data_IF_779137657336
#
_entry.id   IF_779137657336
#
_cell.length_a   1.000
_cell.length_b   1.000
_cell.length_c   1.000
_cell.angle_alpha   90.00
_cell.angle_beta   90.00
_cell.angle_gamma   90.00
#
_symmetry.space_group_name_H-M   'P 1'
#
loop_
_entity.id
_entity.type
_entity.pdbx_description
1 polymer ?
#
# COMPACT_ATOMS: atom_id res chain seq x y z
N UNK A 1 46.79 -26.10 10.99
CA UNK A 1 48.61 -26.82 11.10
C UNK A 1 48.15 -28.12 10.01
N UNK A 2 49.16 -28.58 8.84
CA UNK A 2 49.03 -29.75 8.51
C UNK A 2 50.10 -30.58 8.67
N UNK A 3 49.31 -31.80 8.93
CA UNK A 3 50.59 -33.10 9.55
C UNK A 3 50.41 -33.88 7.99
N UNK A 4 51.47 -34.18 7.39
CA UNK A 4 51.44 -35.01 6.47
C UNK A 4 52.84 -36.05 6.88
N UNK A 5 52.97 -37.52 7.41
CA UNK A 5 53.44 -38.53 7.47
C UNK A 5 53.95 -39.50 5.95
N UNK A 6 54.83 -38.98 5.71
CA UNK A 6 55.48 -39.68 4.65
C UNK A 6 55.78 -41.45 4.18
N UNK A 7 55.69 -41.86 5.66
CA UNK A 7 55.51 -43.42 6.01
C UNK A 7 54.37 -43.84 5.52
N UNK A 8 52.98 -43.07 5.44
CA UNK A 8 51.50 -43.35 4.80
C UNK A 8 51.04 -43.62 6.51
N UNK A 9 51.35 -43.06 7.45
CA UNK A 9 50.39 -43.19 9.10
C UNK A 9 48.95 -42.32 8.34
N UNK A 10 48.04 -42.91 9.42
CA UNK A 10 46.72 -42.08 9.05
C UNK A 10 47.34 -40.84 10.26
N UNK A 11 46.36 -39.66 9.82
CA UNK A 11 46.83 -38.11 11.07
C UNK A 11 46.59 -38.53 12.04
N UNK A 12 45.07 -39.16 12.78
CA UNK A 12 44.59 -39.60 13.81
C UNK A 12 45.74 -40.07 15.31
N UNK A 13 46.65 -41.32 14.42
CA UNK A 13 47.94 -41.76 14.88
C UNK A 13 49.18 -40.63 14.91
N UNK A 14 49.65 -39.95 14.13
CA UNK A 14 50.73 -39.30 14.04
C UNK A 14 50.66 -37.82 15.24
N UNK A 15 49.02 -37.08 14.88
CA UNK A 15 48.53 -36.19 16.05
C UNK A 15 48.79 -36.83 17.24
N UNK A 16 48.25 -38.16 17.86
CA UNK A 16 48.63 -38.97 18.96
C UNK A 16 50.11 -38.71 19.55
N UNK A 17 51.03 -39.27 18.81
CA UNK A 17 52.45 -39.99 18.85
C UNK A 17 53.03 -38.16 19.33
N UNK A 18 52.32 -36.88 18.37
CA UNK A 18 53.10 -35.73 19.20
C UNK A 18 52.40 -35.00 20.70
N UNK A 19 51.49 -35.83 21.28
CA UNK A 19 50.40 -34.99 22.24
C UNK A 19 49.49 -34.39 21.77
N UNK A 20 48.95 -34.38 20.41
CA UNK A 20 47.62 -33.72 19.94
C UNK A 20 46.49 -34.44 19.79
N UNK A 21 45.27 -33.82 19.66
CA UNK A 21 43.94 -34.24 19.38
C UNK A 21 43.86 -33.67 17.91
N UNK A 22 43.02 -34.56 17.02
CA UNK A 22 42.22 -34.02 16.19
C UNK A 22 41.51 -32.40 15.99
N UNK A 23 40.99 -32.01 17.04
CA UNK A 23 40.51 -31.17 17.58
C UNK A 23 41.39 -29.61 17.16
N UNK A 24 42.45 -30.03 17.47
CA UNK A 24 43.99 -28.83 17.30
C UNK A 24 44.15 -28.77 16.19
N UNK A 25 44.13 -29.68 15.11
CA UNK A 25 44.14 -29.52 13.58
C UNK A 25 43.16 -29.04 13.00
N UNK A 26 41.72 -28.98 13.61
CA UNK A 26 40.67 -28.12 12.77
C UNK A 26 39.66 -26.87 14.23
N UNK A 27 40.47 -26.26 13.93
CA UNK A 27 39.98 -24.95 15.13
C UNK A 27 39.03 -23.94 14.95
N UNK A 28 38.26 -24.38 14.13
CA UNK A 28 37.06 -24.15 13.68
C UNK A 28 35.83 -24.98 13.09
N UNK A 29 35.43 -25.07 14.28
CA UNK A 29 34.02 -26.27 13.98
C UNK A 29 32.78 -24.81 14.30
N UNK A 30 32.14 -24.36 13.48
CA UNK A 30 31.11 -23.35 13.10
C UNK A 30 29.88 -24.01 14.40
N UNK A 31 29.69 -22.80 15.15
CA UNK A 31 28.73 -23.48 16.06
C UNK A 31 27.18 -23.92 15.98
N UNK A 32 26.53 -24.89 16.54
CA UNK A 32 25.71 -25.67 16.16
C UNK A 32 24.48 -25.34 15.69
N UNK A 33 23.99 -25.85 14.62
CA UNK A 33 22.68 -24.83 14.08
C UNK A 33 21.80 -24.87 14.94
N UNK A 34 21.03 -23.85 15.27
CA UNK A 34 20.34 -23.87 16.10
C UNK A 34 18.61 -25.14 16.14
N UNK A 35 18.55 -25.62 17.65
CA UNK A 35 17.61 -26.85 16.83
C UNK A 35 16.45 -25.99 16.33
N UNK A 36 16.05 -26.80 15.27
CA UNK A 36 14.42 -26.42 14.47
C UNK A 36 13.08 -26.35 15.53
N UNK A 37 12.65 -25.39 15.58
CA UNK A 37 11.73 -25.14 16.77
C UNK A 37 10.70 -26.09 16.20
N UNK A 38 9.80 -26.90 16.90
CA UNK A 38 9.01 -27.67 16.83
C UNK A 38 7.44 -27.17 16.34
N UNK A 39 7.46 -27.52 14.88
CA UNK A 39 6.22 -26.70 14.44
C UNK A 39 4.66 -27.15 14.67
N UNK A 40 4.46 -26.67 15.95
CA UNK A 40 2.98 -26.73 16.27
C UNK A 40 2.29 -26.28 15.13
N UNK A 41 0.97 -27.16 14.26
CA UNK A 41 0.64 -26.79 13.63
C UNK A 41 -0.79 -25.52 13.78
N UNK A 42 -0.90 -24.38 13.24
CA UNK A 42 -1.92 -22.91 13.42
C UNK A 42 -2.99 -23.66 13.24
N UNK A 43 -4.14 -23.48 14.14
CA UNK A 43 -5.15 -23.95 13.64
C UNK A 43 -5.92 -22.31 13.46
N UNK A 44 -7.45 -22.34 13.32
CA UNK A 44 -8.18 -21.16 12.77
C UNK A 44 -9.01 -21.43 14.41
N UNK A 45 -8.61 -20.28 15.02
CA UNK A 45 -8.90 -20.01 16.68
C UNK A 45 -10.56 -18.63 15.76
N UNK A 46 -10.42 -18.02 15.26
CA UNK A 46 -11.99 -17.11 14.56
C UNK A 46 -11.81 -17.08 12.96
N UNK A 47 -13.52 -16.54 13.07
CA UNK A 47 -13.86 -16.98 10.91
C UNK A 47 -14.56 -15.53 11.24
N UNK A 48 -14.20 -14.16 10.49
CA UNK A 48 -15.06 -12.95 10.50
C UNK A 48 -15.36 -12.95 9.38
N UNK A 49 -16.63 -12.90 8.50
CA UNK A 49 -17.30 -12.48 7.55
C UNK A 49 -17.44 -11.41 7.12
N UNK A 50 -16.96 -10.97 5.79
CA UNK A 50 -17.02 -9.66 5.40
C UNK A 50 -18.64 -9.82 4.04
N UNK A 51 -19.44 -9.52 4.60
CA UNK A 51 -20.58 -9.28 3.49
C UNK A 51 -20.75 -7.94 2.67
N UNK A 52 -21.20 -8.14 1.77
CA UNK A 52 -21.88 -6.98 0.98
C UNK A 52 -23.09 -6.38 1.13
N UNK A 53 -23.71 -5.38 1.08
CA UNK A 53 -24.46 -4.47 1.03
C UNK A 53 -25.62 -5.36 1.34
N UNK A 54 -25.90 -6.00 0.60
CA UNK A 54 -27.52 -7.25 0.41
C UNK A 54 -26.88 -8.88 1.44
N UNK A 55 -26.02 -8.38 2.27
CA UNK A 55 -25.68 -9.60 2.88
C UNK A 55 -24.82 -10.68 2.83
N UNK A 56 -24.41 -10.75 1.15
CA UNK A 56 -23.94 -12.20 0.84
C UNK A 56 -22.50 -11.60 0.85
N UNK A 57 -21.96 -13.52 1.11
CA UNK A 57 -20.70 -13.70 1.88
C UNK A 57 -19.97 -13.46 0.65
N UNK A 58 -18.71 -12.12 0.71
CA UNK A 58 -18.03 -12.14 -0.18
C UNK A 58 -16.45 -12.67 0.04
N UNK A 59 -15.86 -12.80 1.55
CA UNK A 59 -14.89 -13.42 1.36
C UNK A 59 -14.85 -13.04 3.18
N UNK A 60 -13.59 -14.03 3.45
CA UNK A 60 -13.58 -14.17 5.22
C UNK A 60 -12.06 -13.98 5.20
N UNK A 61 -12.11 -13.56 7.00
CA UNK A 61 -10.37 -12.98 6.94
C UNK A 61 -10.62 -14.47 8.42
N UNK A 62 -9.75 -15.03 8.40
CA UNK A 62 -9.19 -16.26 9.54
C UNK A 62 -8.16 -15.82 10.13
N UNK A 63 -8.58 -16.04 11.63
CA UNK A 63 -7.61 -15.82 12.84
C UNK A 63 -6.72 -16.93 13.27
N UNK A 64 -5.57 -17.36 12.88
CA UNK A 64 -4.66 -18.68 13.38
C UNK A 64 -4.07 -18.30 14.29
N UNK A 65 -3.57 -19.39 15.19
CA UNK A 65 -2.84 -19.21 16.56
C UNK A 65 -2.83 -20.87 16.76
N UNK A 66 -1.26 -20.79 17.51
CA UNK A 66 -0.37 -20.17 17.02
C UNK A 66 0.20 -19.59 15.51
N UNK A 67 0.83 -18.16 15.57
CA UNK A 67 1.08 -17.69 14.32
C UNK A 67 2.37 -18.58 13.96
N UNK A 68 3.02 -18.01 12.48
CA UNK A 68 4.19 -18.28 11.85
C UNK A 68 5.59 -17.87 12.77
N UNK A 69 6.60 -19.00 12.82
CA UNK A 69 8.05 -18.12 13.40
C UNK A 69 7.80 -17.43 14.81
N UNK A 70 6.84 -18.31 15.73
CA UNK A 70 6.68 -17.87 17.35
C UNK A 70 5.89 -16.59 17.58
N UNK A 71 4.95 -16.36 16.44
CA UNK A 71 4.33 -15.25 16.46
C UNK A 71 3.12 -16.00 17.55
N UNK A 72 1.99 -14.73 18.00
CA UNK A 72 0.90 -15.48 19.16
C UNK A 72 -0.10 -15.97 17.81
N UNK A 73 -0.11 -15.02 16.89
CA UNK A 73 -1.22 -15.02 15.68
C UNK A 73 -0.44 -14.91 14.31
N UNK A 74 -1.78 -15.01 13.62
CA UNK A 74 -1.59 -14.29 11.79
C UNK A 74 -2.99 -14.67 11.08
N UNK A 75 -2.94 -13.77 10.54
CA UNK A 75 -4.33 -14.04 9.40
C UNK A 75 -4.53 -14.15 8.04
N UNK A 76 -5.43 -14.84 7.81
CA UNK A 76 -5.65 -15.84 6.17
C UNK A 76 -6.93 -15.06 5.57
N UNK A 77 -6.60 -14.67 4.32
CA UNK A 77 -8.38 -14.25 3.78
C UNK A 77 -8.53 -15.79 3.37
N UNK A 78 -9.77 -15.56 2.91
CA UNK A 78 -10.07 -16.62 1.59
C UNK A 78 -11.68 -16.02 0.94
N UNK A 79 -12.05 -16.40 -0.03
CA UNK A 79 -13.15 -16.16 -0.76
C UNK A 79 -13.93 -16.99 -1.11
N UNK A 80 -15.01 -17.27 -1.64
CA UNK A 80 -15.82 -18.29 -2.19
C UNK A 80 -15.10 -18.69 -3.38
N UNK A 81 -15.48 -20.01 -4.03
CA UNK A 81 -14.33 -20.38 -5.18
C UNK A 81 -15.78 -19.98 -6.39
N UNK A 82 -15.62 -19.19 -7.59
CA UNK A 82 -16.92 -18.94 -8.09
C UNK A 82 -17.07 -20.26 -8.97
N UNK A 83 -16.02 -21.36 -9.36
CA UNK A 83 -15.91 -22.19 -10.27
C UNK A 83 -16.55 -23.13 -9.19
N UNK A 84 -16.65 -23.48 -8.13
CA UNK A 84 -16.93 -24.56 -7.53
C UNK A 84 -17.47 -24.17 -6.36
N UNK A 85 -18.85 -24.40 -6.37
CA UNK A 85 -19.63 -23.80 -4.99
C UNK A 85 -19.35 -24.40 -3.79
N UNK A 86 -18.78 -24.18 -2.95
CA UNK A 86 -19.14 -24.29 -1.31
C UNK A 86 -17.28 -24.71 -1.30
N UNK A 87 -16.27 -24.35 -2.27
CA UNK A 87 -14.99 -24.32 -1.94
C UNK A 87 -14.58 -22.94 -1.74
N UNK A 88 -13.28 -22.86 -1.24
CA UNK A 88 -12.60 -21.45 -0.95
C UNK A 88 -11.19 -20.83 -1.62
N UNK A 89 -10.39 -20.01 -1.84
CA UNK A 89 -9.40 -19.28 -2.36
C UNK A 89 -9.18 -18.69 -2.05
N UNK A 90 -7.84 -18.72 -1.24
CA UNK A 90 -7.06 -18.21 -0.27
C UNK A 90 -6.24 -17.25 -0.47
N UNK A 91 -7.04 -16.25 -1.41
CA UNK A 91 -6.73 -14.35 -1.80
C UNK A 91 -7.72 -13.62 -1.69
N UNK A 92 -7.65 -12.61 -2.22
CA UNK A 92 -8.91 -11.14 -2.24
C UNK A 92 -8.75 -10.90 -3.83
N UNK A 93 -7.95 -11.67 -4.46
CA UNK A 93 -7.73 -11.49 -6.14
C UNK A 93 -9.36 -10.98 -6.77
N UNK A 94 -9.58 -9.69 -7.32
CA UNK A 94 -10.83 -9.35 -7.97
C UNK A 94 -12.09 -8.64 -7.24
N UNK A 95 -11.47 -8.90 -5.35
CA UNK A 95 -12.79 -8.63 -4.51
C UNK A 95 -12.32 -7.11 -4.31
N UNK A 96 -13.13 -6.62 -4.59
CA UNK A 96 -13.23 -5.17 -3.26
C UNK A 96 -13.19 -5.29 -2.24
N UNK A 97 -11.93 -4.84 -0.75
CA UNK A 97 -12.05 -4.99 0.25
C UNK A 97 -13.85 -4.06 0.62
N UNK A 98 -14.06 -4.78 1.83
CA UNK A 98 -15.40 -3.89 2.53
C UNK A 98 -14.94 -3.49 4.01
N UNK A 99 -15.70 -2.79 4.57
CA UNK A 99 -15.76 -3.01 6.02
C UNK A 99 -16.20 -4.11 6.50
N UNK A 100 -16.04 -4.32 7.45
CA UNK A 100 -16.60 -5.92 8.61
C UNK A 100 -17.72 -5.24 8.96
N UNK A 101 -18.86 -6.16 8.72
CA UNK A 101 -20.25 -5.89 9.48
C UNK A 101 -21.18 -4.70 8.90
N UNK A 102 -20.77 -4.56 7.06
CA UNK A 102 -21.06 -3.66 6.35
C UNK A 102 -22.80 -3.74 6.18
N UNK A 103 -23.26 -4.65 6.30
CA UNK A 103 -24.90 -4.33 6.05
C UNK A 103 -25.41 -3.70 7.80
N UNK A 104 -24.68 -4.66 8.65
CA UNK A 104 -25.34 -3.41 9.87
C UNK A 104 -24.63 -1.79 10.10
N UNK A 105 -23.53 -1.62 9.99
CA UNK A 105 -22.68 -0.35 9.18
C UNK A 105 -24.27 0.41 8.71
N UNK A 106 -24.16 -0.17 7.11
CA UNK A 106 -25.50 0.47 6.53
C UNK A 106 -26.83 0.89 7.25
N UNK A 107 -27.24 0.21 8.17
CA UNK A 107 -28.50 -0.10 8.52
C UNK A 107 -28.37 1.29 9.79
N UNK A 108 -27.28 1.68 10.42
CA UNK A 108 -26.93 2.11 11.90
C UNK A 108 -27.19 3.37 11.17
N UNK A 109 -26.35 3.56 9.95
CA UNK A 109 -26.06 5.19 9.13
C UNK A 109 -27.41 5.61 8.53
N UNK A 110 -27.93 4.80 7.76
CA UNK A 110 -29.53 4.99 7.88
C UNK A 110 -30.52 5.41 8.99
N UNK A 111 -30.71 4.97 9.95
CA UNK A 111 -30.88 5.38 11.65
C UNK A 111 -30.13 6.30 12.35
N UNK A 112 -29.13 6.82 11.66
CA UNK A 112 -28.52 7.78 12.24
C UNK A 112 -28.09 7.30 13.57
N UNK A 113 -27.33 6.38 13.91
CA UNK A 113 -27.04 5.97 14.70
C UNK A 113 -25.45 6.11 15.00
N UNK A 114 -24.96 6.32 16.12
CA UNK A 114 -23.71 6.21 15.91
C UNK A 114 -22.24 4.99 15.96
N UNK A 115 -22.18 5.09 15.26
CA UNK A 115 -20.54 3.96 14.57
C UNK A 115 -19.50 3.98 14.90
N UNK A 116 -19.13 2.90 15.74
CA UNK A 116 -17.96 2.59 16.23
C UNK A 116 -16.66 2.17 15.36
N UNK A 117 -15.82 2.70 15.28
CA UNK A 117 -14.26 2.32 14.38
C UNK A 117 -13.29 1.82 15.43
N UNK A 118 -12.82 0.20 15.29
CA UNK A 118 -11.83 -0.34 16.02
C UNK A 118 -10.62 -0.63 14.91
N UNK A 119 -9.27 -1.08 15.30
CA UNK A 119 -8.62 -1.40 14.06
C UNK A 119 -8.97 -2.75 13.72
N UNK A 120 -9.37 -3.74 14.78
CA UNK A 120 -9.38 -4.90 13.98
C UNK A 120 -10.62 -5.79 14.68
N UNK A 121 -10.98 -7.30 13.72
CA UNK A 121 -12.69 -7.50 14.28
C UNK A 121 -12.78 -8.05 15.43
N UNK A 122 -11.89 -8.44 16.00
CA UNK A 122 -11.77 -9.33 17.33
C UNK A 122 -12.75 -7.78 18.13
N UNK A 123 -12.13 -6.75 18.62
CA UNK A 123 -13.06 -5.55 18.97
C UNK A 123 -13.80 -5.09 18.42
N UNK A 124 -14.32 -5.20 16.94
CA UNK A 124 -15.41 -4.83 16.10
C UNK A 124 -16.72 -6.23 17.11
N UNK A 125 -16.24 -7.39 17.10
CA UNK A 125 -17.14 -8.44 18.02
C UNK A 125 -17.24 -8.32 19.65
N UNK A 126 -16.48 -7.40 20.02
CA UNK A 126 -16.55 -7.16 21.28
C UNK A 126 -17.62 -5.98 21.38
N UNK A 127 -17.19 -5.10 20.97
CA UNK A 127 -18.62 -3.89 20.89
C UNK A 127 -19.59 -4.01 20.94
N UNK A 128 -19.78 -5.15 19.51
CA UNK A 128 -21.14 -5.46 19.04
C UNK A 128 -21.91 -6.47 19.91
N UNK A 129 -20.82 -7.09 21.14
CA UNK A 129 -21.44 -8.14 22.16
C UNK A 129 -22.48 -7.12 22.94
N UNK A 130 -22.29 -5.75 22.92
CA UNK A 130 -22.49 -5.08 24.52
C UNK A 130 -23.67 -4.04 23.62
N UNK A 131 -24.18 -4.33 22.12
CA UNK A 131 -24.93 -4.06 21.99
C UNK A 131 -24.75 -2.25 21.16
N UNK A 132 -23.49 -1.71 20.41
CA UNK A 132 -22.62 -1.14 19.78
C UNK A 132 -22.69 -1.85 18.53
N UNK A 133 -22.58 -0.49 17.66
CA UNK A 133 -22.54 -1.07 15.81
C UNK A 133 -21.07 -0.51 15.51
N UNK A 134 -20.09 -1.31 15.51
CA UNK A 134 -19.16 -1.22 15.25
C UNK A 134 -18.41 -1.76 13.34
N UNK A 135 -17.25 -1.30 12.85
CA UNK A 135 -16.85 -1.57 11.97
C UNK A 135 -15.23 -1.69 12.09
N UNK A 136 -14.33 -2.17 10.80
CA UNK A 136 -13.16 -2.19 10.52
C UNK A 136 -12.98 -2.39 9.49
N UNK A 137 -11.70 -2.22 8.88
CA UNK A 137 -10.74 -2.91 7.36
C UNK A 137 -10.66 -4.25 8.40
N UNK A 138 -10.14 -4.93 7.10
CA UNK A 138 -9.42 -6.20 6.89
C UNK A 138 -7.75 -5.83 7.35
N UNK A 139 -7.48 -6.48 7.74
CA UNK A 139 -5.46 -6.15 7.69
C UNK A 139 -5.22 -5.48 9.01
N UNK A 140 -5.95 -4.80 9.26
CA UNK A 140 -5.14 -3.80 10.49
C UNK A 140 -4.98 -2.45 10.41
N UNK A 141 -4.16 -1.79 11.15
CA UNK A 141 -3.47 -0.76 10.96
C UNK A 141 -2.78 -0.12 9.47
N UNK A 142 -3.54 0.87 9.11
CA UNK A 142 -3.14 1.68 7.42
C UNK A 142 -3.17 0.90 6.29
N UNK A 143 -4.21 0.12 6.24
CA UNK A 143 -5.26 -0.92 5.20
C UNK A 143 -6.78 -0.57 5.04
N UNK A 144 -6.96 0.94 6.29
CA UNK A 144 -8.03 1.19 5.53
C UNK A 144 -7.68 2.97 4.50
N UNK A 145 -8.85 2.88 3.66
CA UNK A 145 -8.36 3.56 2.37
C UNK A 145 -10.17 4.50 2.56
N UNK A 146 -9.95 5.84 1.41
CA UNK A 146 -11.08 6.22 1.24
C UNK A 146 -11.87 5.67 -0.05
N UNK A 147 -11.65 5.02 -1.08
CA UNK A 147 -11.91 3.96 -1.91
C UNK A 147 -12.67 3.19 -1.36
N UNK A 148 -12.28 2.17 -0.23
CA UNK A 148 -12.96 0.98 -0.05
C UNK A 148 -13.84 1.33 1.50
N UNK A 149 -13.16 2.10 2.50
CA UNK A 149 -14.44 1.95 3.70
C UNK A 149 -14.67 3.23 3.88
N UNK A 150 -13.56 4.28 3.63
CA UNK A 150 -14.49 5.73 3.97
C UNK A 150 -15.97 5.95 3.23
N UNK A 151 -15.96 5.54 2.19
CA UNK A 151 -16.93 6.18 0.87
C UNK A 151 -18.25 5.05 1.30
N UNK A 152 -18.66 4.18 2.46
CA UNK A 152 -20.05 3.91 2.98
C UNK A 152 -20.58 5.39 3.90
N UNK A 153 -19.33 6.05 4.42
CA UNK A 153 -20.22 6.99 5.58
C UNK A 153 -20.80 8.23 4.64
N UNK A 154 -21.61 8.67 5.50
CA UNK A 154 -22.91 9.93 4.33
C UNK A 154 -22.04 10.97 5.47
N UNK A 155 -22.33 12.33 4.86
CA UNK A 155 -22.75 13.41 5.23
C UNK A 155 -23.40 13.38 6.74
N UNK A 156 -22.64 13.74 8.01
CA UNK A 156 -23.38 13.81 9.16
C UNK A 156 -23.42 12.74 9.88
N UNK A 157 -22.72 11.51 9.38
CA UNK A 157 -22.91 10.39 10.19
C UNK A 157 -21.95 10.58 11.32
N UNK A 158 -22.24 10.22 13.01
CA UNK A 158 -21.81 10.18 13.57
C UNK A 158 -20.92 8.62 14.22
N UNK A 159 -18.96 9.13 14.03
CA UNK A 159 -18.62 8.21 14.11
C UNK A 159 -17.22 7.91 15.74
N UNK A 160 -17.10 7.40 16.22
CA UNK A 160 -16.39 7.21 16.90
C UNK A 160 -15.28 6.49 17.06
N UNK A 161 -14.06 6.39 16.99
CA UNK A 161 -12.94 5.80 17.05
C UNK A 161 -11.98 5.59 18.08
N UNK A 162 -11.75 3.87 18.21
CA UNK A 162 -10.87 3.71 19.16
C UNK A 162 -9.67 2.79 18.53
N UNK A 163 -8.58 4.08 18.97
CA UNK A 163 -7.38 3.59 18.35
C UNK A 163 -6.67 2.28 19.34
N UNK A 164 -5.98 1.60 18.28
CA UNK A 164 -5.03 0.32 19.74
C UNK A 164 -4.20 1.70 20.55
N UNK A 165 -3.88 0.56 21.89
CA UNK A 165 -2.80 1.96 22.28
C UNK A 165 -1.20 1.81 22.55
N UNK A 166 -0.62 2.30 20.77
CA UNK A 166 0.78 2.14 20.52
C UNK A 166 0.27 3.47 19.64
N UNK A 167 1.98 3.77 19.12
CA UNK A 167 2.07 4.86 18.05
C UNK A 167 1.20 4.53 16.67
N UNK A 168 1.03 3.26 16.52
CA UNK A 168 0.91 2.63 15.54
C UNK A 168 -0.88 2.87 14.88
N UNK A 169 -1.40 2.35 16.49
CA UNK A 169 -2.97 2.51 16.53
C UNK A 169 -3.22 4.37 16.19
N UNK A 170 -2.76 4.90 16.87
CA UNK A 170 -3.16 6.50 17.19
C UNK A 170 -2.64 6.97 15.81
N UNK A 171 -2.15 7.12 15.02
CA UNK A 171 -1.56 7.14 13.77
C UNK A 171 -2.74 6.69 12.63
N UNK A 172 -3.31 5.56 13.08
CA UNK A 172 -4.34 5.20 12.16
C UNK A 172 -5.62 5.38 12.44
N UNK A 173 -5.73 5.56 13.79
CA UNK A 173 -6.82 6.32 13.89
C UNK A 173 -7.27 7.96 13.66
N UNK A 174 -6.24 8.17 13.36
CA UNK A 174 -6.15 10.01 13.36
C UNK A 174 -6.41 9.85 11.54
N UNK A 175 -5.41 9.23 10.99
CA UNK A 175 -5.86 8.83 9.14
C UNK A 175 -7.31 8.60 8.85
N UNK A 176 -7.81 7.45 9.87
CA UNK A 176 -9.64 6.84 9.91
C UNK A 176 -10.83 8.59 10.05
N UNK A 177 -9.98 8.96 10.91
CA UNK A 177 -10.66 10.22 11.62
C UNK A 177 -10.46 11.42 10.27
N UNK A 178 -9.48 11.90 10.08
CA UNK A 178 -9.52 12.88 8.96
C UNK A 178 -10.25 12.46 7.43
N UNK A 179 -9.86 11.37 7.16
CA UNK A 179 -10.74 10.92 6.24
C UNK A 179 -12.10 10.99 6.55
N UNK A 180 -12.70 10.59 7.34
CA UNK A 180 -14.25 10.15 8.39
C UNK A 180 -14.86 12.74 7.93
N UNK A 181 -13.88 13.19 8.53
CA UNK A 181 -14.13 14.24 8.70
C UNK A 181 -14.18 15.24 7.26
N UNK A 182 -13.52 14.68 6.01
CA UNK A 182 -13.11 15.02 4.80
C UNK A 182 -14.62 14.62 4.16
N UNK A 183 -15.43 13.80 4.55
CA UNK A 183 -16.72 13.19 3.79
C UNK A 183 -17.71 13.84 4.70
N UNK A 184 -17.57 14.96 6.08
CA UNK A 184 -18.61 15.58 6.69
C UNK A 184 -19.24 14.70 7.33
N UNK A 185 -18.73 13.72 7.97
CA UNK A 185 -18.90 12.79 9.34
C UNK A 185 -18.77 13.96 10.64
N UNK A 186 -19.27 13.55 11.44
CA UNK A 186 -19.26 14.09 12.91
C UNK A 186 -17.99 12.98 13.53
N UNK A 187 -16.65 13.13 13.65
CA UNK A 187 -16.25 12.00 14.47
C UNK A 187 -15.65 12.25 15.72
N UNK A 188 -15.30 11.42 16.44
CA UNK A 188 -14.64 11.88 18.25
C UNK A 188 -13.64 10.71 18.05
N UNK A 189 -12.54 10.82 18.60
CA UNK A 189 -11.35 9.64 18.96
C UNK A 189 -11.23 9.87 20.20
N UNK A 190 -10.94 8.41 20.89
CA UNK A 190 -11.17 8.28 21.99
C UNK A 190 -10.24 7.27 22.51
N UNK A 191 -9.24 7.77 22.64
CA UNK A 191 -8.17 7.06 23.72
C UNK A 191 -8.36 6.52 24.87
N UNK A 192 -8.20 5.32 24.86
CA UNK A 192 -8.58 4.41 26.31
C UNK A 192 -7.47 4.44 27.35
N UNK A 193 -7.27 5.33 28.45
CA UNK A 193 -5.80 5.55 28.77
C UNK A 193 -5.72 4.51 29.59
N UNK A 194 -4.49 4.03 30.56
CA UNK A 194 -4.44 3.26 31.22
C UNK A 194 -3.65 1.84 30.98
N UNK A 195 -4.15 1.76 29.20
CA UNK A 195 -4.02 0.39 29.02
C UNK A 195 -2.42 0.34 28.83
N UNK A 196 -1.39 -0.99 29.07
CA UNK A 196 -0.81 -1.64 28.42
C UNK A 196 -0.47 -1.18 26.97
N UNK A 197 1.00 -1.00 26.73
CA UNK A 197 1.16 -1.03 25.01
C UNK A 197 0.73 -2.11 24.51
N UNK A 198 -0.60 -1.27 23.22
CA UNK A 198 -1.01 -2.53 22.61
C UNK A 198 -2.15 -3.22 23.10
N UNK A 199 -2.62 -2.66 24.15
CA UNK A 199 -4.13 -2.34 25.03
C UNK A 199 -4.99 -2.11 23.64
N UNK A 200 -6.09 -2.81 23.60
CA UNK A 200 -7.21 -2.57 22.47
C UNK A 200 -8.35 -1.98 23.44
N UNK A 201 -9.66 -1.86 22.81
CA UNK A 201 -10.82 -1.44 23.32
C UNK A 201 -11.45 -2.92 24.27
N UNK A 202 -11.12 -4.42 23.81
CA UNK A 202 -11.53 -5.24 24.71
C UNK A 202 -10.86 -5.65 25.47
N UNK A 203 -9.51 -5.08 25.24
CA UNK A 203 -8.71 -4.92 27.00
C UNK A 203 -8.98 -4.38 27.83
N UNK A 204 -9.61 -2.97 27.29
CA UNK A 204 -10.15 -2.31 28.37
C UNK A 204 -11.34 -2.89 29.16
N UNK A 205 -12.43 -3.36 28.31
CA UNK A 205 -13.67 -3.90 29.02
C UNK A 205 -13.13 -5.07 29.47
N UNK A 206 -12.08 -5.92 29.51
CA UNK A 206 -11.82 -6.68 30.27
C UNK A 206 -11.20 -6.58 31.35
N UNK A 207 -10.52 -5.56 31.47
CA UNK A 207 -10.28 -4.83 32.98
C UNK A 207 -11.32 -4.17 33.57
N UNK A 208 -12.35 -4.81 34.03
CA UNK A 208 -13.57 -4.54 34.93
C UNK A 208 -13.95 -3.28 34.66
N UNK A 209 -13.66 -2.50 33.22
CA UNK A 209 -14.38 -1.47 32.91
C UNK A 209 -15.86 -2.09 32.12
N UNK A 210 -17.02 -1.23 32.09
CA UNK A 210 -18.73 -1.22 31.35
C UNK A 210 -19.14 -0.59 30.05
N UNK A 211 -20.25 -0.86 29.20
CA UNK A 211 -20.46 0.44 28.73
C UNK A 211 -21.06 1.33 28.73
N UNK A 212 -21.21 1.57 30.43
CA UNK A 212 -21.76 2.94 30.55
C UNK A 212 -20.98 3.78 30.64
N UNK A 213 -19.26 3.67 31.74
CA UNK A 213 -18.24 4.29 31.67
C UNK A 213 -17.18 4.19 30.15
N UNK A 214 -17.81 3.47 29.35
CA UNK A 214 -17.30 3.58 27.99
C UNK A 214 -17.62 4.71 27.04
N UNK A 215 -19.31 4.62 27.09
CA UNK A 215 -20.06 5.74 26.98
C UNK A 215 -19.82 6.80 27.24
N UNK A 216 -20.07 7.24 28.62
CA UNK A 216 -19.00 8.33 29.26
C UNK A 216 -17.84 8.85 28.81
N UNK A 217 -16.65 8.25 28.54
CA UNK A 217 -15.39 8.31 27.54
C UNK A 217 -16.50 9.20 26.63
N UNK A 218 -16.98 8.41 25.61
CA UNK A 218 -17.11 8.89 24.42
C UNK A 218 -17.93 9.84 24.50
N UNK A 219 -18.94 10.32 25.67
CA UNK A 219 -19.27 11.57 25.58
C UNK A 219 -18.56 12.78 26.04
N UNK A 220 -17.02 12.73 26.84
CA UNK A 220 -16.41 13.58 27.59
C UNK A 220 -15.47 13.72 25.91
N UNK A 221 -15.43 13.15 25.08
CA UNK A 221 -14.01 13.39 24.02
C UNK A 221 -14.43 14.69 23.24
N UNK A 222 -14.09 15.10 22.61
CA UNK A 222 -14.13 16.34 21.90
C UNK A 222 -14.08 16.09 20.52
N UNK A 223 -14.82 16.87 19.89
CA UNK A 223 -15.16 16.63 18.20
C UNK A 223 -14.07 16.46 17.93
N UNK A 224 -13.41 15.80 16.94
CA UNK A 224 -12.30 15.22 15.91
C UNK A 224 -11.95 16.84 15.34
N UNK A 225 -11.09 17.78 15.64
CA UNK A 225 -10.98 19.01 14.67
C UNK A 225 -9.85 18.39 14.32
N UNK A 226 -9.56 18.48 12.89
CA UNK A 226 -7.70 17.36 12.30
C UNK A 226 -6.60 18.61 13.04
N UNK A 227 -5.84 17.79 13.97
CA UNK A 227 -4.80 18.88 14.17
C UNK A 227 -3.76 18.77 13.58
N UNK A 228 -3.91 20.48 12.95
CA UNK A 228 -3.13 20.95 11.88
C UNK A 228 -3.81 21.79 10.68
N UNK A 229 -4.30 22.41 10.01
CA UNK A 229 -5.02 22.62 8.94
C UNK A 229 -4.48 21.27 7.95
N UNK A 230 -6.28 20.92 7.80
CA UNK A 230 -6.47 19.88 6.84
C UNK A 230 -5.44 20.25 5.82
N UNK A 231 -4.37 19.52 5.40
CA UNK A 231 -3.99 19.99 4.03
C UNK A 231 -5.24 19.82 3.27
N UNK A 232 -5.20 20.89 2.12
CA UNK A 232 -6.83 21.15 2.20
C UNK A 232 -7.24 20.00 0.94
N UNK A 233 -8.31 19.18 1.99
CA UNK A 233 -9.04 18.52 0.31
C UNK A 233 -9.28 20.00 -0.77
N UNK A 234 -8.17 20.38 -1.20
CA UNK A 234 -8.50 21.07 -2.37
C UNK A 234 -9.15 20.26 -3.33
N UNK A 235 -9.64 20.73 -4.21
CA UNK A 235 -10.02 20.05 -5.12
C UNK A 235 -8.94 19.07 -5.68
N UNK A 236 -9.27 17.89 -6.07
CA UNK A 236 -7.87 16.87 -6.80
C UNK A 236 -7.80 17.72 -8.06
N UNK A 237 -7.50 18.81 -8.53
CA UNK A 237 -7.47 19.69 -9.67
C UNK A 237 -6.09 19.73 -10.03
N UNK A 238 -5.88 19.18 -11.03
CA UNK A 238 -3.98 19.63 -11.38
C UNK A 238 -3.66 21.02 -10.76
N UNK A 239 -2.40 21.61 -10.85
CA UNK A 239 -1.72 22.72 -11.22
C UNK A 239 -2.42 23.55 -12.53
N UNK A 240 -2.63 24.79 -12.44
CA UNK A 240 -2.79 25.13 -14.23
C UNK A 240 -1.72 24.84 -15.20
N UNK A 241 -0.27 24.57 -14.37
CA UNK A 241 0.83 24.23 -15.23
C UNK A 241 0.60 22.83 -16.05
N UNK A 242 -0.59 21.60 -15.80
CA UNK A 242 -0.70 21.08 -16.01
C UNK A 242 -2.23 20.77 -17.82
N UNK A 243 -2.43 22.09 -17.60
CA UNK A 243 -3.67 22.56 -18.63
C UNK A 243 -3.70 22.37 -19.96
N UNK A 244 -2.25 21.92 -20.29
CA UNK A 244 -1.51 22.42 -21.37
C UNK A 244 -1.05 20.76 -22.08
N UNK A 245 -0.87 20.22 -20.73
CA UNK A 245 -0.48 18.57 -21.04
C UNK A 245 -2.23 17.86 -21.10
N UNK A 246 -3.03 18.04 -20.56
CA UNK A 246 -4.16 17.71 -20.63
C UNK A 246 -4.95 18.01 -21.61
N UNK A 247 -5.19 19.11 -22.21
CA UNK A 247 -5.40 19.70 -23.40
C UNK A 247 -4.94 18.66 -24.71
N UNK A 248 -3.37 17.91 -24.04
CA UNK A 248 -2.98 17.72 -25.49
C UNK A 248 -2.86 16.32 -25.39
N UNK A 249 -2.72 15.63 -23.70
CA UNK A 249 -2.87 14.28 -23.82
C UNK A 249 -3.87 13.89 -24.44
N UNK A 250 -5.73 14.37 -24.48
CA UNK A 250 -6.83 14.18 -24.29
C UNK A 250 -6.74 13.88 -26.12
N UNK A 251 -6.29 14.63 -26.65
CA UNK A 251 -6.07 14.58 -28.03
C UNK A 251 -5.63 13.37 -28.82
N UNK A 252 -4.77 12.38 -28.18
CA UNK A 252 -4.39 10.68 -28.06
C UNK A 252 -5.48 10.32 -27.68
N UNK A 253 -6.00 10.35 -27.12
CA UNK A 253 -7.03 9.23 -26.88
C UNK A 253 -6.89 7.86 -26.19
N UNK A 254 -5.41 8.00 -25.65
CA UNK A 254 -4.42 6.96 -25.04
C UNK A 254 -3.62 7.02 -24.18
N UNK A 255 -3.54 8.49 -23.08
CA UNK A 255 -3.33 8.83 -21.86
C UNK A 255 -3.74 10.09 -21.72
N UNK A 256 -3.95 9.87 -20.14
CA UNK A 256 -4.22 11.16 -19.09
C UNK A 256 -3.35 11.61 -17.91
N UNK A 257 -3.36 12.83 -17.23
CA UNK A 257 -3.41 12.99 -16.09
C UNK A 257 -3.79 13.05 -15.10
N UNK A 258 -3.43 12.41 -14.05
CA UNK A 258 -3.98 12.09 -12.77
C UNK A 258 -3.69 13.14 -11.95
N UNK A 259 -4.64 13.52 -10.93
CA UNK A 259 -3.60 13.94 -9.67
C UNK A 259 -2.84 13.17 -8.98
N UNK A 260 -1.63 13.51 -8.52
CA UNK A 260 -1.57 14.55 -8.55
C UNK A 260 -0.55 15.34 -9.77
N UNK A 261 -0.37 14.58 -10.89
CA UNK A 261 0.24 14.86 -12.10
C UNK A 261 1.00 13.76 -12.92
N UNK A 262 0.10 12.39 -12.45
CA UNK A 262 0.85 11.40 -12.81
C UNK A 262 0.23 11.04 -14.24
N UNK A 263 1.19 10.96 -15.15
CA UNK A 263 1.04 9.92 -16.41
C UNK A 263 0.35 9.11 -16.20
N UNK A 264 -0.47 8.55 -17.10
CA UNK A 264 -1.80 6.97 -16.82
C UNK A 264 -1.88 6.74 -18.34
N UNK A 265 -1.85 5.87 -18.49
CA UNK A 265 -2.70 4.83 -20.28
C UNK A 265 -4.25 4.36 -19.96
N UNK A 266 -4.52 4.86 -20.52
CA UNK A 266 -5.96 4.93 -20.75
C UNK A 266 -6.11 3.31 -21.04
N UNK A 267 -6.77 2.14 -20.21
CA UNK A 267 -6.54 1.09 -20.73
C UNK A 267 -8.52 1.04 -20.97
N UNK A 268 -8.36 0.43 -22.03
CA UNK A 268 -9.63 -0.03 -21.91
C UNK A 268 -10.53 -1.17 -21.68
N UNK A 269 -11.38 -1.00 -21.07
CA UNK A 269 -12.09 -2.46 -20.04
C UNK A 269 -13.71 -2.25 -20.92
N UNK A 270 -14.88 -3.51 -19.78
CA UNK A 270 -15.82 -3.44 -20.93
C UNK A 270 -16.70 -2.21 -20.25
N UNK A 271 -16.18 -1.70 -19.21
CA UNK A 271 -16.83 -0.22 -18.35
C UNK A 271 -16.66 0.86 -18.82
N UNK A 272 -15.37 0.81 -19.78
CA UNK A 272 -14.75 2.25 -20.10
C UNK A 272 -13.60 2.07 -20.10
N UNK A 273 -13.39 3.44 -20.17
CA UNK A 273 -11.47 3.15 -20.18
C UNK A 273 -10.93 3.93 -18.91
N UNK A 274 -10.33 3.07 -18.02
CA UNK A 274 -9.62 3.04 -16.75
C UNK A 274 -8.38 3.82 -16.92
N UNK A 275 -8.13 4.85 -16.50
CA UNK A 275 -6.21 5.18 -15.95
C UNK A 275 -5.54 3.91 -15.57
N UNK A 276 -4.43 4.01 -15.67
CA UNK A 276 -3.76 2.86 -15.30
C UNK A 276 -2.26 4.01 -15.36
N UNK A 277 -1.78 4.33 -13.91
CA UNK A 277 -0.48 5.02 -13.54
C UNK A 277 0.78 4.33 -14.34
N UNK A 278 1.50 5.04 -15.51
CA UNK A 278 3.09 4.72 -15.72
C UNK A 278 4.03 5.12 -15.54
N UNK A 279 3.98 6.85 -14.61
CA UNK A 279 5.01 7.22 -15.05
C UNK A 279 4.43 8.01 -13.68
N UNK A 280 5.36 9.02 -12.56
CA UNK A 280 4.93 10.23 -11.75
C UNK A 280 5.28 11.61 -12.38
N UNK A 281 5.79 11.83 -13.28
CA UNK A 281 5.78 12.95 -14.62
C UNK A 281 5.14 12.67 -15.72
N UNK A 282 5.44 13.88 -16.49
CA UNK A 282 4.49 14.02 -18.24
C UNK A 282 5.72 14.50 -18.62
N UNK A 283 6.03 14.01 -20.17
CA UNK A 283 7.51 14.72 -21.22
C UNK A 283 6.98 14.41 -22.25
N UNK A 284 7.44 15.81 -22.97
CA UNK A 284 7.20 16.10 -24.50
C UNK A 284 8.36 16.27 -25.27
N UNK A 285 8.94 16.24 -26.55
CA UNK A 285 10.02 16.36 -27.31
C UNK A 285 9.16 17.83 -27.47
N UNK A 286 10.21 18.93 -27.27
CA UNK A 286 10.06 20.17 -28.02
C UNK A 286 11.26 20.79 -29.21
N UNK A 287 11.96 19.74 -29.46
CA UNK A 287 12.76 19.87 -30.85
C UNK A 287 13.78 18.86 -30.92
N UNK A 288 13.66 18.19 -32.06
CA UNK A 288 14.40 17.25 -32.95
C UNK A 288 15.52 18.23 -33.89
N UNK A 289 16.73 17.82 -33.40
CA UNK A 289 17.68 18.08 -33.84
C UNK A 289 18.68 16.81 -34.36
N UNK A 290 18.72 17.03 -36.20
CA UNK A 290 20.22 15.83 -36.47
C UNK A 290 21.12 16.54 -36.89
N UNK A 291 22.79 16.02 -36.48
CA UNK A 291 23.87 16.55 -36.90
C UNK A 291 24.02 14.91 -37.72
N UNK A 292 24.68 15.95 -38.64
CA UNK A 292 25.34 15.02 -39.85
C UNK A 292 26.83 15.63 -40.29
N UNK A 293 27.58 15.23 -39.91
CA UNK A 293 28.85 15.40 -40.27
C UNK A 293 29.40 14.56 -41.17
N UNK A 294 29.09 14.18 -42.49
CA UNK A 294 29.57 13.79 -43.09
C UNK A 294 30.16 11.96 -43.23
N UNK A 295 30.30 11.51 -41.73
CA UNK A 295 30.64 10.50 -41.07
C UNK A 295 29.38 9.56 -40.78
N UNK A 296 29.00 10.25 -39.54
CA UNK A 296 27.78 9.65 -38.77
C UNK A 296 26.66 10.84 -38.63
N UNK A 297 25.53 10.26 -38.10
CA UNK A 297 24.33 10.63 -38.32
C UNK A 297 24.22 10.40 -36.75
N UNK A 298 23.75 11.70 -36.02
CA UNK A 298 23.50 11.90 -34.72
C UNK A 298 22.07 12.26 -34.71
N UNK A 299 21.16 11.92 -34.22
CA UNK A 299 19.78 12.70 -33.70
C UNK A 299 19.60 12.65 -32.35
N UNK A 300 19.33 13.96 -31.87
CA UNK A 300 18.71 14.03 -30.35
C UNK A 300 17.76 14.65 -30.51
N UNK A 301 16.91 14.53 -29.19
CA UNK A 301 15.36 15.47 -28.87
C UNK A 301 15.81 15.65 -27.63
N UNK A 302 15.35 17.19 -28.13
CA UNK A 302 15.46 18.13 -26.41
C UNK A 302 13.70 17.85 -25.89
N UNK A 303 13.75 17.52 -24.26
CA UNK A 303 12.75 16.72 -23.99
C UNK A 303 13.19 18.15 -22.95
N UNK A 304 11.75 18.19 -22.36
CA UNK A 304 11.12 19.01 -21.20
C UNK A 304 10.27 18.11 -20.62
N UNK A 305 9.72 18.87 -19.35
CA UNK A 305 8.43 17.95 -18.70
C UNK A 305 8.22 18.32 -17.29
N UNK A 306 7.39 18.08 -16.79
CA UNK A 306 6.46 18.14 -15.20
C UNK A 306 6.74 16.93 -14.39
N UNK A 307 7.62 16.79 -13.23
CA UNK A 307 6.99 15.90 -12.06
C UNK A 307 6.00 16.51 -11.19
N UNK A 308 5.24 15.45 -10.95
CA UNK A 308 4.39 15.62 -9.77
C UNK A 308 4.85 15.88 -8.32
N UNK A 309 4.27 17.17 -7.71
CA UNK A 309 2.97 17.49 -8.26
C UNK A 309 2.89 19.11 -9.12
N UNK A 310 3.88 19.12 -9.60
CA UNK A 310 3.90 19.96 -10.52
C UNK A 310 5.24 21.26 -10.60
N UNK A 311 6.29 19.85 -10.71
CA UNK A 311 7.69 20.51 -10.25
C UNK A 311 8.35 20.71 -11.87
N UNK A 312 8.60 22.11 -12.58
CA UNK A 312 8.81 21.67 -13.82
C UNK A 312 10.55 21.35 -13.77
N UNK A 313 10.52 20.56 -14.35
CA UNK A 313 11.70 19.77 -15.49
C UNK A 313 12.62 20.32 -16.66
N UNK A 314 14.21 20.48 -16.03
CA UNK A 314 14.77 21.21 -16.85
C UNK A 314 14.80 20.34 -18.28
N UNK A 315 14.89 21.14 -19.43
CA UNK A 315 14.83 20.93 -20.65
C UNK A 315 16.26 19.79 -20.84
N UNK A 316 16.53 18.68 -21.41
CA UNK A 316 17.37 18.16 -21.36
C UNK A 316 17.16 17.58 -23.07
N UNK A 317 18.88 17.76 -23.57
CA UNK A 317 18.81 16.54 -24.85
C UNK A 317 19.14 15.09 -25.57
N UNK A 318 18.19 14.31 -25.53
CA UNK A 318 18.40 13.08 -25.40
C UNK A 318 18.69 12.79 -26.71
N UNK A 319 20.46 11.71 -26.63
CA UNK A 319 19.88 11.07 -27.62
C UNK A 319 19.09 9.94 -28.18
N UNK A 320 19.43 9.68 -29.69
CA UNK A 320 18.10 8.80 -29.90
C UNK A 320 18.19 7.44 -29.62
N UNK A 321 19.48 6.99 -29.06
CA UNK A 321 19.66 5.45 -28.80
C UNK A 321 19.50 5.51 -27.17
N UNK A 322 18.78 6.48 -26.62
CA UNK A 322 18.84 6.37 -25.13
C UNK A 322 17.74 6.82 -24.92
N UNK A 323 16.76 7.71 -25.69
CA UNK A 323 15.58 7.90 -25.73
C UNK A 323 14.62 6.57 -25.96
N UNK A 324 15.60 5.87 -27.00
CA UNK A 324 14.59 4.74 -27.77
C UNK A 324 14.39 3.45 -26.01
N UNK A 325 15.25 3.56 -24.95
CA UNK A 325 15.20 2.78 -24.01
C UNK A 325 15.04 3.37 -22.58
N UNK A 326 14.26 4.49 -22.59
CA UNK A 326 14.54 5.24 -21.92
C UNK A 326 14.89 5.18 -20.87
N UNK A 327 16.31 5.08 -20.87
CA UNK A 327 17.78 4.86 -19.87
C UNK A 327 18.22 6.32 -19.37
N UNK A 328 17.75 7.49 -19.92
CA UNK A 328 18.28 9.24 -19.69
C UNK A 328 17.69 9.79 -18.58
N UNK A 329 16.06 9.46 -18.15
CA UNK A 329 15.28 9.75 -16.94
C UNK A 329 16.38 10.38 -15.97
N UNK A 330 17.17 9.25 -15.26
CA UNK A 330 18.11 9.17 -14.44
C UNK A 330 19.19 10.16 -14.22
N UNK A 331 19.64 10.61 -15.28
CA UNK A 331 20.90 10.71 -15.89
C UNK A 331 20.59 12.44 -16.45
N UNK A 332 18.97 12.82 -17.09
CA UNK A 332 18.60 13.80 -17.31
C UNK A 332 18.29 14.67 -15.62
N UNK A 333 17.19 13.97 -14.89
CA UNK A 333 16.65 14.55 -14.28
C UNK A 333 16.67 13.81 -12.62
N UNK A 334 17.36 13.03 -12.23
CA UNK A 334 17.59 12.59 -11.22
C UNK A 334 17.07 11.40 -10.89
N UNK A 335 17.15 10.91 -9.50
CA UNK A 335 16.14 10.10 -9.07
C UNK A 335 14.68 10.43 -8.91
N UNK A 336 13.53 11.38 -9.10
CA UNK A 336 12.53 12.20 -8.21
C UNK A 336 12.01 11.24 -9.78
N UNK A 337 11.97 12.04 -11.12
CA UNK A 337 11.21 11.38 -12.07
C UNK A 337 11.37 9.51 -12.18
N UNK A 338 10.08 9.09 -12.01
CA UNK A 338 9.84 7.37 -11.80
C UNK A 338 8.94 7.22 -13.06
N UNK A 339 9.84 5.81 -13.58
CA UNK A 339 8.60 5.06 -14.01
C UNK A 339 8.17 3.90 -13.22
N UNK A 340 6.88 3.66 -13.43
CA UNK A 340 6.30 2.35 -12.83
C UNK A 340 6.72 1.67 -12.70
N UNK A 341 7.03 0.43 -11.60
CA UNK A 341 7.27 -1.14 -12.50
C UNK A 341 6.44 -1.14 -12.89
N UNK A 342 6.95 -2.24 -13.95
CA UNK A 342 5.22 -3.04 -15.16
C UNK A 342 5.84 -3.74 -16.49
N UNK A 343 5.47 -4.36 -16.92
CA UNK A 343 5.39 -4.78 -18.42
C UNK A 343 5.12 -3.73 -19.35
N UNK A 344 6.11 -3.23 -19.95
CA UNK A 344 5.84 -2.03 -20.87
C UNK A 344 5.41 -0.32 -20.72
N UNK A 345 6.27 0.16 -18.81
CA UNK A 345 5.32 0.95 -18.89
C UNK A 345 6.56 1.61 -19.38
N UNK A 346 7.60 2.02 -19.49
CA UNK A 346 8.86 2.79 -20.29
C UNK A 346 8.33 2.58 -21.75
N UNK A 347 7.68 1.93 -22.18
CA UNK A 347 7.82 1.88 -23.70
C UNK A 347 6.37 2.85 -23.70
N UNK A 348 5.62 2.86 -23.02
CA UNK A 348 4.06 3.76 -22.94
C UNK A 348 4.66 5.02 -22.93
N UNK A 349 5.36 4.95 -21.94
CA UNK A 349 5.72 6.65 -21.26
C UNK A 349 6.82 7.65 -22.92
N UNK A 350 8.15 6.61 -23.58
CA UNK A 350 8.24 6.73 -24.54
C UNK A 350 7.03 6.86 -25.81
N UNK A 351 5.96 6.27 -25.91
CA UNK A 351 4.95 6.42 -26.89
C UNK A 351 4.16 7.91 -26.62
N UNK A 352 4.13 8.37 -25.57
CA UNK A 352 3.15 8.82 -25.00
C UNK A 352 3.80 10.43 -25.52
N UNK A 353 5.30 10.31 -25.22
CA UNK A 353 6.25 11.34 -25.86
C UNK A 353 6.09 11.88 -27.36
N UNK A 354 6.61 10.67 -27.89
CA UNK A 354 5.73 10.54 -29.41
C UNK A 354 4.80 10.72 -30.00
N UNK A 355 3.76 10.67 -29.26
CA UNK A 355 2.21 11.00 -29.73
C UNK A 355 1.93 12.24 -29.31
N UNK A 356 2.48 12.78 -28.27
CA UNK A 356 2.45 14.68 -28.06
C UNK A 356 3.68 15.05 -28.97
N UNK A 357 4.84 14.37 -29.30
CA UNK A 357 5.60 15.54 -31.00
C UNK A 357 4.59 14.92 -31.88
N UNK A 358 3.51 14.05 -31.96
CA UNK A 358 2.88 14.24 -33.52
C UNK A 358 1.49 15.16 -33.10
N UNK A 359 0.93 15.38 -31.95
CA UNK A 359 0.20 16.71 -31.58
C UNK A 359 0.68 18.00 -31.90
N UNK A 360 1.58 18.30 -31.49
CA UNK A 360 1.91 19.75 -31.20
C UNK A 360 3.20 20.06 -32.08
N UNK A 361 3.33 19.11 -33.15
CA UNK A 361 4.01 19.55 -34.13
C UNK A 361 5.42 19.97 -34.48
N UNK A 362 6.72 19.38 -33.86
CA UNK A 362 7.68 19.12 -32.84
C UNK A 362 9.01 20.04 -33.99
N UNK A 363 9.59 21.11 -34.10
CA UNK A 363 10.38 21.28 -34.81
C UNK A 363 11.60 20.44 -35.15
N UNK A 364 11.74 20.20 -36.44
CA UNK A 364 12.68 19.47 -36.72
C UNK A 364 14.07 20.63 -37.12
N UNK A 365 15.05 20.57 -36.60
CA UNK A 365 16.49 20.86 -37.03
C UNK A 365 17.14 20.17 -37.84
N UNK A 366 18.47 20.62 -38.81
CA UNK A 366 19.46 19.89 -39.41
C UNK A 366 20.61 20.90 -39.17
N UNK A 367 21.79 20.76 -38.61
CA UNK A 367 22.70 20.95 -37.95
C UNK A 367 24.01 20.58 -38.31
#
# INVERSE_FOLDING_TARGET
>A
MLVHCFAGCRPEDVAQAVGLTMAHLYPNSAPPLPEPVPQVRSRVVATYDYRDADGRLVYQVLRREPGPKGRKKTFGVRRPNPDRPGKWVPNLDGIDPLPYRLPELLAALRRGETVYVTEGEKDVDTLAGIGLVATCNHGGAGKWTSEHHSRWFGIGAEVVIFPDNDDVGREHGRKVADQLVGRGCRVRVVELLDLPSKGDVSDWLAAEHNREELMALVEQAPSWAPTGEPAPVQPQTLPPIYDEWIAQLAKTGRYSVEWPGYLSHLKQTRDGPVPVRIANFVARATAETTRDDGAERCMTFDIDGILAPGILLPAYSVPAKDFAVMGWVSGAWGLGPSLEPGRGAADRVRHSIQMLAQVTGVPKRTV
#
